data_IF_960070585659
#
_entry.id   IF_960070585659
#
_cell.length_a   1.000
_cell.length_b   1.000
_cell.length_c   1.000
_cell.angle_alpha   90.00
_cell.angle_beta   90.00
_cell.angle_gamma   90.00
#
_symmetry.space_group_name_H-M   'P 1'
#
loop_
_entity.id
_entity.type
_entity.pdbx_description
1 polymer ?
#
# COMPACT_ATOMS: atom_id res chain seq x y z
N UNK A 1 -73.78 25.01 -11.36
CA UNK A 1 -73.07 23.75 -12.41
C UNK A 1 -71.53 23.98 -11.48
N UNK A 2 -71.28 23.09 -10.58
CA UNK A 2 -70.11 23.26 -9.54
C UNK A 2 -69.22 22.34 -10.18
N UNK A 3 -68.29 22.96 -10.66
CA UNK A 3 -66.55 22.19 -10.87
C UNK A 3 -65.99 21.87 -9.56
N UNK A 4 -65.69 20.58 -9.50
CA UNK A 4 -64.87 20.15 -8.84
C UNK A 4 -63.16 19.82 -9.24
N UNK A 5 -62.35 20.74 -8.48
CA UNK A 5 -61.49 20.74 -8.51
C UNK A 5 -60.36 19.28 -7.86
N UNK A 6 -60.27 18.26 -8.32
CA UNK A 6 -59.30 16.71 -7.91
C UNK A 6 -57.44 17.43 -7.95
N UNK A 7 -57.22 18.05 -6.91
CA UNK A 7 -55.82 18.43 -6.77
C UNK A 7 -55.27 16.81 -6.32
N UNK A 8 -54.30 16.57 -7.27
CA UNK A 8 -53.14 15.14 -6.88
C UNK A 8 -52.35 15.88 -6.31
N UNK A 9 -52.01 15.17 -5.03
CA UNK A 9 -51.13 15.29 -4.37
C UNK A 9 -49.80 13.87 -5.03
N UNK A 10 -48.94 14.50 -5.58
CA UNK A 10 -47.65 13.52 -5.85
C UNK A 10 -47.17 13.68 -4.77
N UNK A 11 -46.95 12.19 -3.90
CA UNK A 11 -46.13 11.82 -3.06
C UNK A 11 -44.62 11.59 -3.96
N UNK A 12 -43.42 12.92 -3.63
CA UNK A 12 -42.51 12.04 -3.96
C UNK A 12 -41.64 11.44 -2.40
N UNK A 13 -41.23 10.27 -3.07
CA UNK A 13 -40.60 8.88 -2.39
C UNK A 13 -39.21 9.43 -2.54
N UNK A 14 -38.97 10.26 -2.10
CA UNK A 14 -37.36 10.46 -1.92
C UNK A 14 -36.46 9.36 -1.61
N UNK A 15 -35.68 8.31 -2.53
CA UNK A 15 -34.87 7.40 -1.80
C UNK A 15 -33.80 7.24 -1.63
N UNK A 16 -33.53 7.77 0.14
CA UNK A 16 -31.92 7.65 0.25
C UNK A 16 -31.45 6.23 -0.39
N UNK A 17 -30.16 6.48 -0.84
CA UNK A 17 -29.44 5.74 -1.03
C UNK A 17 -28.44 5.77 -0.17
N UNK A 18 -28.78 4.58 0.72
CA UNK A 18 -28.11 4.17 1.62
C UNK A 18 -26.93 3.35 0.79
N UNK A 19 -25.60 4.45 0.89
CA UNK A 19 -24.28 3.47 0.80
C UNK A 19 -23.60 2.59 1.94
N UNK A 20 -24.22 1.50 1.44
CA UNK A 20 -24.18 0.39 1.99
C UNK A 20 -22.15 0.30 2.52
N UNK A 21 -21.65 1.29 2.90
CA UNK A 21 -20.26 0.84 3.14
C UNK A 21 -19.10 -0.54 2.50
N UNK A 22 -18.97 -0.52 1.77
CA UNK A 22 -17.87 -2.02 1.22
C UNK A 22 -17.31 -2.60 2.45
N UNK A 23 -17.46 -3.86 2.85
CA UNK A 23 -16.98 -4.29 3.77
C UNK A 23 -14.85 -4.00 3.67
N UNK A 24 -15.02 -2.99 4.87
CA UNK A 24 -13.30 -2.93 4.87
C UNK A 24 -12.56 -3.79 4.98
N UNK A 25 -11.63 -4.31 3.87
CA UNK A 25 -10.27 -5.47 3.82
C UNK A 25 -9.92 -5.24 5.08
N UNK A 26 -10.23 -6.65 6.29
CA UNK A 26 -9.58 -6.63 7.39
C UNK A 26 -8.12 -6.50 7.51
N UNK A 27 -7.19 -5.86 8.10
CA UNK A 27 -5.97 -5.25 8.65
C UNK A 27 -5.61 -6.64 8.84
N UNK A 28 -4.72 -6.96 8.21
CA UNK A 28 -3.94 -8.82 8.26
C UNK A 28 -2.61 -8.81 8.92
N UNK A 29 -2.36 -7.78 10.07
CA UNK A 29 -1.45 -7.46 10.83
C UNK A 29 -2.00 -8.00 12.17
N UNK A 30 -3.28 -8.95 12.39
CA UNK A 30 -3.79 -9.25 13.81
C UNK A 30 -3.20 -10.96 13.63
N UNK A 31 -2.69 -11.05 15.22
CA UNK A 31 -2.14 -12.08 15.03
C UNK A 31 -0.57 -12.40 15.28
N UNK A 32 -0.03 -10.82 14.84
CA UNK A 32 1.44 -10.71 14.07
C UNK A 32 2.02 -10.72 15.87
N UNK A 33 3.55 -11.71 15.57
CA UNK A 33 4.36 -11.74 16.99
C UNK A 33 4.73 -10.39 17.23
N UNK A 34 4.97 -10.07 16.48
CA UNK A 34 6.13 -7.98 16.42
C UNK A 34 5.23 -6.93 17.30
N UNK A 35 5.27 -6.63 18.24
CA UNK A 35 4.76 -5.45 19.16
C UNK A 35 4.76 -4.29 18.15
N UNK A 36 5.55 -4.00 16.89
CA UNK A 36 5.34 -3.13 15.96
C UNK A 36 4.45 -3.09 15.18
N UNK A 37 4.42 -3.94 14.62
CA UNK A 37 2.78 -4.94 13.49
C UNK A 37 1.64 -4.51 14.35
N UNK A 38 1.74 -5.22 15.65
CA UNK A 38 0.45 -5.37 16.96
C UNK A 38 -0.09 -3.85 16.71
N UNK A 39 1.06 -2.82 17.08
CA UNK A 39 0.46 -1.26 17.09
C UNK A 39 -0.61 -0.89 15.63
N UNK A 40 0.39 -1.48 14.67
CA UNK A 40 -0.72 -1.24 13.79
C UNK A 40 -1.62 -2.11 12.86
N UNK A 41 -2.16 -2.59 13.44
CA UNK A 41 -2.95 -4.10 13.43
C UNK A 41 -4.48 -2.59 13.85
N UNK A 42 -4.74 -2.20 14.74
CA UNK A 42 -6.30 -1.10 14.52
C UNK A 42 -6.20 0.08 13.47
N UNK A 43 -5.23 0.19 12.77
CA UNK A 43 -5.02 1.18 11.83
C UNK A 43 -5.89 0.94 10.80
N UNK A 44 -6.15 2.18 9.91
CA UNK A 44 -7.57 2.05 8.72
C UNK A 44 -7.05 1.43 7.40
N UNK A 45 -5.52 1.66 7.47
CA UNK A 45 -5.07 1.05 6.13
C UNK A 45 -5.11 -0.51 6.24
N UNK A 46 -5.79 -0.88 5.22
CA UNK A 46 -4.80 -2.50 5.17
C UNK A 46 -3.72 -3.16 5.24
N UNK A 47 -3.16 -3.50 6.31
CA UNK A 47 -1.81 -3.84 6.19
C UNK A 47 -1.59 -5.54 6.35
N UNK A 48 -0.47 -5.98 5.12
CA UNK A 48 -0.24 -6.66 5.21
C UNK A 48 1.32 -7.08 6.04
N UNK A 49 1.63 -7.97 6.68
CA UNK A 49 2.86 -8.25 7.02
C UNK A 49 4.21 -8.56 5.34
N UNK A 50 5.01 -8.17 5.63
CA UNK A 50 5.88 -8.82 4.38
C UNK A 50 5.90 -10.47 4.22
N UNK A 51 5.43 -10.82 2.92
CA UNK A 51 5.86 -11.77 2.41
C UNK A 51 4.67 -12.72 1.09
N UNK A 52 4.55 -13.77 1.19
CA UNK A 52 3.87 -14.34 -0.39
C UNK A 52 2.24 -14.07 -0.49
N UNK A 53 2.17 -13.58 0.29
CA UNK A 53 0.79 -13.27 0.10
C UNK A 53 0.41 -11.24 -0.11
N UNK A 54 1.25 -10.74 0.00
CA UNK A 54 0.93 -9.68 -0.13
C UNK A 54 1.25 -9.36 -1.65
N UNK A 55 2.34 -9.79 -1.83
CA UNK A 55 3.09 -9.72 -3.11
C UNK A 55 2.26 -10.55 -4.10
N UNK A 56 1.27 -11.44 -3.76
CA UNK A 56 0.16 -12.13 -4.66
C UNK A 56 -0.73 -11.50 -5.09
N UNK A 57 -1.42 -10.69 -4.30
CA UNK A 57 -2.52 -9.73 -3.83
C UNK A 57 -2.59 -8.52 -4.55
N UNK A 58 -0.74 -8.14 -4.64
CA UNK A 58 -0.58 -6.78 -5.21
C UNK A 58 -0.43 -7.38 -6.70
N UNK A 59 -0.40 -8.42 -7.26
CA UNK A 59 -0.23 -8.77 -8.84
C UNK A 59 -1.85 -9.37 -8.82
N UNK A 60 -2.39 -10.17 -7.84
CA UNK A 60 -3.94 -10.13 -8.74
C UNK A 60 -5.04 -8.94 -8.67
N UNK A 61 -4.77 -7.81 -7.58
CA UNK A 61 -4.80 -6.80 -8.12
C UNK A 61 -4.61 -5.41 -9.09
N UNK A 62 -2.98 -6.25 -9.55
CA UNK A 62 -2.55 -5.04 -10.27
C UNK A 62 -2.10 -3.66 -9.42
N UNK A 63 -2.03 -3.71 -8.64
CA UNK A 63 -1.46 -2.59 -8.04
C UNK A 63 0.06 -2.55 -7.00
N UNK A 64 0.94 -1.53 -7.06
CA UNK A 64 2.01 -1.49 -6.61
C UNK A 64 1.53 -1.49 -5.26
N UNK A 65 2.99 -2.04 -4.84
CA UNK A 65 3.39 -2.29 -3.10
C UNK A 65 3.62 -0.76 -2.27
N UNK A 66 3.13 -0.21 -1.35
CA UNK A 66 3.55 0.70 -0.13
C UNK A 66 4.14 -0.45 0.72
N UNK A 67 5.41 -0.05 0.94
CA UNK A 67 6.04 -0.69 1.64
C UNK A 67 6.41 0.24 2.86
N UNK A 68 6.45 0.00 4.38
CA UNK A 68 6.91 0.91 5.47
C UNK A 68 7.10 -0.18 6.29
N UNK A 69 8.51 0.66 6.51
CA UNK A 69 9.51 -0.82 7.44
C UNK A 69 10.03 0.44 9.02
N UNK A 70 9.62 0.17 9.77
CA UNK A 70 9.79 0.66 11.14
C UNK A 70 10.35 0.06 12.39
N UNK A 71 10.01 0.63 13.37
CA UNK A 71 10.40 -0.65 14.96
C UNK A 71 9.73 0.48 15.83
N UNK A 72 9.77 0.05 16.99
CA UNK A 72 8.95 0.37 18.10
C UNK A 72 9.78 1.57 18.69
N UNK A 73 11.51 1.62 18.71
CA UNK A 73 11.88 2.44 19.54
C UNK A 73 12.41 3.41 18.45
N UNK A 74 11.73 3.71 17.12
CA UNK A 74 11.63 5.07 16.07
C UNK A 74 10.50 5.85 16.28
N UNK A 75 10.98 7.07 16.81
CA UNK A 75 9.84 8.04 17.26
C UNK A 75 9.59 8.94 16.26
N UNK A 76 9.96 8.65 15.12
CA UNK A 76 9.56 9.14 13.39
C UNK A 76 8.35 8.04 13.03
N UNK A 77 8.69 7.11 13.08
CA UNK A 77 7.72 6.25 12.96
C UNK A 77 6.14 6.41 13.67
N UNK A 78 6.45 6.15 14.93
CA UNK A 78 5.25 7.07 15.15
C UNK A 78 4.75 7.57 14.89
N UNK A 79 5.35 8.86 14.88
CA UNK A 79 4.94 10.37 14.27
C UNK A 79 4.11 10.24 12.44
N UNK A 80 4.86 9.36 12.10
CA UNK A 80 4.08 8.83 10.91
C UNK A 80 3.06 7.94 11.01
N UNK A 81 2.71 7.34 11.72
CA UNK A 81 1.42 6.07 12.22
C UNK A 81 0.29 7.38 12.46
N UNK A 82 0.87 8.23 13.67
CA UNK A 82 -0.08 8.95 14.11
C UNK A 82 -0.52 10.17 13.16
N UNK A 83 0.02 11.14 12.43
CA UNK A 83 0.12 11.87 11.57
C UNK A 83 -0.27 11.49 9.76
N UNK A 84 -0.15 10.39 9.28
CA UNK A 84 -0.44 10.33 8.04
C UNK A 84 -1.60 8.81 7.84
N UNK A 85 -0.65 7.98 9.05
CA UNK A 85 -1.31 6.34 8.59
C UNK A 85 -3.20 6.00 9.04
N UNK A 86 -2.95 7.11 10.12
CA UNK A 86 -4.51 7.51 11.11
C UNK A 86 -5.70 7.90 10.16
N UNK A 87 -4.96 8.87 9.09
CA UNK A 87 -6.17 9.41 8.79
C UNK A 87 -6.86 9.02 7.73
N UNK A 88 -8.37 8.77 8.21
CA UNK A 88 -8.53 8.16 6.90
C UNK A 88 -8.83 8.28 5.88
N UNK A 89 -8.80 10.01 4.93
CA UNK A 89 -8.43 10.03 3.57
C UNK A 89 -7.14 9.30 3.17
N UNK A 90 -6.08 9.36 3.81
CA UNK A 90 -4.62 8.67 3.57
C UNK A 90 -5.14 6.96 3.20
N UNK A 91 -5.62 6.77 4.06
CA UNK A 91 -5.82 5.32 4.20
C UNK A 91 -6.99 4.97 2.98
N UNK A 92 -7.97 5.58 3.05
CA UNK A 92 -8.57 5.34 1.46
C UNK A 92 -8.04 5.36 0.23
N UNK A 93 -7.20 6.24 -0.05
CA UNK A 93 -6.50 6.33 -1.13
C UNK A 93 -5.25 5.59 -1.15
N UNK A 94 -4.80 4.95 0.13
CA UNK A 94 -3.82 3.77 0.25
C UNK A 94 -4.28 2.17 -0.08
N UNK A 95 -5.84 2.00 0.56
CA UNK A 95 -5.94 1.04 0.30
C UNK A 95 -6.91 0.69 -1.09
N UNK A 96 -7.06 2.24 -1.67
CA UNK A 96 -7.60 2.04 -3.38
C UNK A 96 -6.68 2.05 -4.44
N UNK A 97 -5.39 2.18 -4.08
CA UNK A 97 -4.79 1.96 -4.80
C UNK A 97 -3.51 1.44 -4.79
N UNK A 98 -2.83 0.74 -3.68
CA UNK A 98 -1.66 0.03 -3.41
C UNK A 98 -2.12 -1.27 -2.34
N UNK A 99 -1.48 -2.00 -2.68
CA UNK A 99 -1.20 -3.11 -1.15
C UNK A 99 -0.41 -2.64 -0.09
N UNK A 100 -0.57 -2.52 0.95
CA UNK A 100 -0.09 -2.04 2.09
C UNK A 100 0.71 -2.59 2.98
N UNK A 101 2.32 -3.10 3.01
CA UNK A 101 2.80 -3.82 3.43
C UNK A 101 4.10 -3.26 4.65
N UNK A 102 3.60 -3.88 5.80
CA UNK A 102 4.11 -3.41 7.55
C UNK A 102 5.70 -4.29 7.34
N UNK A 103 6.38 -4.07 7.63
CA UNK A 103 7.71 -4.51 8.33
C UNK A 103 8.42 -4.14 9.49
N UNK A 104 8.51 -4.79 10.30
CA UNK A 104 9.32 -4.57 11.39
C UNK A 104 10.69 -4.89 11.15
N UNK A 105 11.71 -3.21 11.65
CA UNK A 105 13.32 -3.38 11.02
C UNK A 105 14.12 -4.67 11.53
N UNK A 106 13.61 -4.90 12.91
CA UNK A 106 14.52 -6.00 14.06
C UNK A 106 14.16 -7.13 13.58
N UNK A 107 12.82 -7.42 13.16
CA UNK A 107 12.41 -9.00 12.75
C UNK A 107 12.99 -9.43 11.48
N UNK A 108 13.38 -8.55 10.90
CA UNK A 108 13.72 -9.31 9.37
C UNK A 108 15.46 -8.41 8.50
N UNK A 109 16.53 -8.63 9.44
CA UNK A 109 17.68 -7.67 9.71
C UNK A 109 18.13 -8.28 8.27
N UNK A 110 18.26 -9.08 7.62
CA UNK A 110 18.85 -9.66 5.68
C UNK A 110 17.81 -8.65 5.07
N UNK A 111 16.89 -8.44 4.90
CA UNK A 111 15.53 -7.89 4.31
C UNK A 111 15.87 -6.67 4.72
N UNK A 112 16.17 -6.21 5.61
CA UNK A 112 16.21 -4.83 6.24
C UNK A 112 17.19 -4.16 5.36
N UNK A 113 18.59 -4.65 5.37
CA UNK A 113 19.82 -4.07 5.46
C UNK A 113 19.76 -4.67 3.29
N UNK A 114 19.14 -5.60 2.51
CA UNK A 114 18.79 -4.91 1.21
C UNK A 114 18.04 -4.22 0.99
N UNK A 115 17.26 -3.39 1.83
CA UNK A 115 15.96 -2.25 1.19
C UNK A 115 17.01 -1.43 2.12
N UNK A 116 17.88 -1.13 2.23
CA UNK A 116 18.67 0.02 2.94
C UNK A 116 19.34 0.19 1.71
N UNK A 117 20.09 -0.85 1.64
CA UNK A 117 21.07 -0.74 0.05
C UNK A 117 20.04 -0.69 -1.01
N UNK A 118 19.40 -1.26 -1.19
CA UNK A 118 18.19 -0.24 -2.48
C UNK A 118 17.82 0.95 -2.53
N UNK A 119 17.84 1.50 -1.21
CA UNK A 119 17.39 2.92 -1.85
C UNK A 119 18.41 3.64 -1.80
N UNK A 120 19.82 3.17 -1.20
CA UNK A 120 21.14 4.12 -1.65
C UNK A 120 21.16 3.98 -2.68
N UNK A 121 21.26 2.63 -3.73
CA UNK A 121 21.68 2.66 -4.78
C UNK A 121 20.39 3.62 -5.94
N UNK A 122 19.10 3.86 -5.58
CA UNK A 122 18.51 4.99 -6.11
C UNK A 122 18.50 6.26 -5.54
N UNK A 123 19.97 6.45 -4.98
CA UNK A 123 19.69 7.78 -4.51
C UNK A 123 18.60 8.35 -3.86
N UNK A 124 17.38 7.59 -2.81
CA UNK A 124 16.56 8.20 -2.10
C UNK A 124 16.72 8.12 -0.49
N UNK A 125 16.60 9.09 0.39
CA UNK A 125 16.96 9.19 1.43
C UNK A 125 17.25 8.47 2.66
N UNK A 126 18.00 7.92 3.61
CA UNK A 126 18.26 7.16 4.22
C UNK A 126 17.59 7.09 5.51
N UNK A 127 17.15 6.10 6.34
CA UNK A 127 16.90 6.00 7.98
C UNK A 127 15.39 5.98 8.35
N UNK A 128 14.98 5.64 9.07
CA UNK A 128 13.89 5.16 9.56
C UNK A 128 12.92 6.16 10.14
N UNK A 129 11.35 5.66 9.57
CA UNK A 129 10.91 4.75 8.80
C UNK A 129 11.15 5.05 7.49
N UNK A 130 11.44 3.99 6.40
CA UNK A 130 11.83 3.19 5.25
C UNK A 130 10.61 3.02 4.62
N UNK A 131 10.28 4.19 3.95
CA UNK A 131 8.95 4.23 2.77
C UNK A 131 9.51 3.74 1.32
N UNK A 132 8.65 2.49 0.57
CA UNK A 132 8.99 2.00 -0.86
C UNK A 132 7.87 2.08 -1.34
N UNK A 133 8.10 1.85 -2.68
CA UNK A 133 7.19 1.68 -3.19
C UNK A 133 7.34 1.06 -4.40
N UNK A 134 7.17 -0.39 -4.71
CA UNK A 134 7.73 -1.35 -4.94
C UNK A 134 6.51 -2.13 -6.59
N UNK A 135 7.12 -2.44 -7.37
CA UNK A 135 5.84 -3.32 -8.02
C UNK A 135 5.64 -4.50 -7.57
N UNK A 136 4.33 -5.06 -8.43
CA UNK A 136 4.11 -6.46 -7.90
C UNK A 136 5.23 -7.41 -7.54
N UNK A 137 6.12 -7.44 -8.68
CA UNK A 137 7.55 -8.16 -9.35
C UNK A 137 8.43 -7.67 -8.03
N UNK A 138 8.26 -7.02 -7.12
CA UNK A 138 9.24 -6.26 -6.08
C UNK A 138 10.70 -5.41 -6.64
N UNK A 139 10.43 -4.95 -7.63
CA UNK A 139 10.97 -3.82 -7.77
C UNK A 139 10.97 -2.93 -7.05
N UNK A 140 11.67 -2.05 -6.51
CA UNK A 140 11.46 -0.50 -5.99
C UNK A 140 11.96 0.25 -6.84
N UNK A 141 10.59 2.00 -7.10
CA UNK A 141 11.04 2.71 -7.71
C UNK A 141 10.67 4.10 -7.88
N UNK A 142 10.17 4.25 -6.02
CA UNK A 142 10.53 5.61 -6.04
C UNK A 142 10.33 4.93 -3.98
N UNK A 143 11.09 5.64 -2.96
CA UNK A 143 11.02 5.85 -2.00
C UNK A 143 11.56 6.93 -1.21
N UNK A 144 11.19 6.90 -0.01
CA UNK A 144 12.22 8.04 1.28
C UNK A 144 12.25 7.71 2.69
N UNK A 145 11.72 8.66 3.43
CA UNK A 145 11.90 8.08 4.56
C UNK A 145 10.74 8.49 5.30
N UNK A 146 10.71 9.59 6.47
CA UNK A 146 9.51 10.02 6.78
C UNK A 146 8.61 11.00 6.22
N UNK A 147 7.44 10.76 5.46
CA UNK A 147 6.42 12.12 4.82
C UNK A 147 5.12 12.33 5.60
N UNK A 148 5.48 13.97 5.52
CA UNK A 148 4.50 14.27 6.70
C UNK A 148 3.20 14.77 6.23
N UNK A 149 1.96 15.23 6.67
CA UNK A 149 0.20 14.65 5.73
C UNK A 149 0.67 15.84 5.06
N UNK A 150 1.14 17.02 5.26
CA UNK A 150 1.38 17.77 3.52
C UNK A 150 2.79 18.60 3.93
N UNK A 151 2.81 18.70 2.81
CA UNK A 151 4.26 19.31 2.14
C UNK A 151 4.91 20.03 3.50
N UNK A 152 6.33 19.63 3.97
CA UNK A 152 6.50 20.68 4.70
C UNK A 152 7.98 21.61 5.02
N UNK A 153 8.11 22.30 3.98
CA UNK A 153 9.69 23.06 4.02
C UNK A 153 9.99 22.04 2.30
N UNK A 154 11.07 21.38 2.08
CA UNK A 154 11.51 20.78 0.73
C UNK A 154 10.76 19.35 1.29
N UNK A 155 10.43 18.78 2.02
CA UNK A 155 9.89 17.73 2.10
C UNK A 155 8.49 17.60 1.45
N UNK A 156 8.37 16.65 0.38
CA UNK A 156 6.76 16.47 0.05
C UNK A 156 5.92 15.91 1.17
N UNK A 157 4.37 16.19 0.48
CA UNK A 157 3.34 15.90 1.28
C UNK A 157 3.61 14.08 1.15
N UNK A 158 2.62 13.31 2.27
CA UNK A 158 2.37 12.06 1.71
C UNK A 158 1.32 12.07 0.68
N UNK A 159 0.38 12.49 1.01
CA UNK A 159 -0.63 12.50 -0.03
C UNK A 159 -0.42 12.43 -1.48
N UNK A 160 0.45 13.64 -1.86
CA UNK A 160 1.16 13.91 -2.38
C UNK A 160 2.20 13.03 -3.39
N UNK A 161 2.84 12.41 -2.40
CA UNK A 161 3.70 10.78 -2.64
C UNK A 161 3.50 9.99 -3.14
N UNK A 162 2.15 9.82 -2.62
CA UNK A 162 1.26 8.16 -2.87
C UNK A 162 0.79 8.39 -4.24
N UNK A 163 -0.16 9.95 -4.48
CA UNK A 163 -0.77 10.29 -6.18
C UNK A 163 0.66 9.88 -7.28
N UNK A 164 1.88 10.45 -6.94
CA UNK A 164 3.18 10.39 -7.40
C UNK A 164 3.11 9.09 -7.83
N UNK A 165 3.35 7.81 -7.25
CA UNK A 165 3.55 6.53 -6.97
C UNK A 165 3.03 6.02 -7.72
N UNK A 166 1.45 6.12 -7.28
CA UNK A 166 0.52 5.51 -8.08
C UNK A 166 0.64 6.12 -9.65
N UNK A 167 0.75 7.05 -10.23
CA UNK A 167 0.91 8.00 -11.60
C UNK A 167 1.93 6.88 -12.12
N UNK A 168 3.29 6.94 -11.26
CA UNK A 168 4.40 6.42 -12.12
C UNK A 168 4.08 4.83 -12.45
N UNK A 169 3.84 4.08 -11.40
CA UNK A 169 3.45 2.75 -11.68
C UNK A 169 2.75 2.52 -13.08
N UNK A 170 1.17 3.73 -13.01
CA UNK A 170 0.41 3.59 -14.72
C UNK A 170 1.08 3.89 -15.69
N UNK A 171 1.97 5.44 -15.80
CA UNK A 171 2.59 5.18 -17.08
C UNK A 171 3.83 5.19 -17.58
N UNK A 172 4.59 4.74 -16.06
CA UNK A 172 6.17 4.28 -16.15
C UNK A 172 6.43 2.98 -16.05
N UNK A 173 5.49 1.82 -15.78
CA UNK A 173 5.56 0.57 -15.03
C UNK A 173 6.84 -0.12 -16.07
N UNK A 174 6.65 -0.39 -17.76
CA UNK A 174 7.80 -1.11 -18.62
C UNK A 174 9.38 -0.73 -17.98
N UNK A 175 9.37 0.61 -17.67
CA UNK A 175 10.46 0.91 -17.53
C UNK A 175 11.06 0.61 -15.94
N UNK A 176 10.20 0.78 -15.20
CA UNK A 176 10.09 0.34 -13.68
C UNK A 176 10.64 -0.92 -13.51
N UNK A 177 10.17 -2.15 -14.26
CA UNK A 177 10.20 -3.51 -14.49
C UNK A 177 11.65 -3.46 -14.95
N UNK A 178 12.14 -2.90 -15.86
CA UNK A 178 13.53 -3.30 -16.30
C UNK A 178 14.65 -2.13 -15.11
N UNK A 179 14.46 -1.30 -14.75
CA UNK A 179 15.89 -0.64 -14.27
C UNK A 179 15.04 -0.60 -12.36
N UNK A 180 14.02 -0.79 -12.19
CA UNK A 180 14.15 -1.37 -10.90
C UNK A 180 15.08 -2.14 -10.04
N UNK A 181 15.42 -1.84 -8.78
CA UNK A 181 15.98 -2.53 -7.79
C UNK A 181 15.33 -3.79 -7.11
N UNK A 182 15.68 -4.87 -7.39
CA UNK A 182 14.44 -6.62 -6.95
C UNK A 182 15.12 -6.18 -5.59
N UNK A 183 14.00 -5.96 -5.08
CA UNK A 183 14.33 -6.53 -3.45
C UNK A 183 13.62 -7.86 -2.58
N UNK A 184 13.15 -8.66 -3.60
CA UNK A 184 12.98 -9.46 -3.45
C UNK A 184 13.72 -10.66 -2.86
N UNK A 185 13.76 -11.52 -1.80
CA UNK A 185 14.53 -12.58 -1.16
C UNK A 185 13.47 -13.91 -1.55
N UNK A 186 14.50 -14.85 -2.00
CA UNK A 186 13.85 -16.09 -2.29
C UNK A 186 13.13 -16.81 -0.97
N UNK A 187 14.42 -16.73 0.15
CA UNK A 187 13.84 -17.53 1.26
C UNK A 187 12.79 -16.31 1.88
N UNK A 188 12.77 -15.24 2.37
CA UNK A 188 11.80 -14.42 2.50
C UNK A 188 10.29 -14.74 2.19
N UNK A 189 10.39 -15.15 1.02
CA UNK A 189 8.68 -15.21 0.19
C UNK A 189 7.92 -16.81 0.21
N UNK A 190 8.89 -17.47 0.78
CA UNK A 190 9.19 -19.01 0.78
C UNK A 190 8.88 -19.25 -0.47
N UNK A 191 9.93 -20.45 -0.64
CA UNK A 191 9.68 -20.76 -2.21
C UNK A 191 8.39 -21.34 -2.50
N UNK A 192 7.70 -20.61 -3.15
CA UNK A 192 6.03 -21.12 -4.02
C UNK A 192 6.74 -22.67 -5.09
N UNK A 193 6.53 -23.77 -4.73
CA UNK A 193 7.49 -24.89 -5.58
C UNK A 193 6.59 -24.68 -6.33
N UNK A 194 6.73 -23.99 -7.90
CA UNK A 194 6.25 -23.77 -8.89
C UNK A 194 5.33 -25.09 -9.82
N UNK A 195 3.70 -25.42 -8.71
CA UNK A 195 2.81 -26.27 -9.78
C UNK A 195 3.15 -25.17 -11.03
N UNK A 196 3.76 -26.41 -12.22
CA UNK A 196 4.02 -26.42 -13.57
C UNK A 196 2.32 -26.75 -13.62
N UNK A 197 1.72 -25.65 -14.12
CA UNK A 197 -0.07 -26.01 -14.48
C UNK A 197 -0.62 -24.94 -15.59
N UNK A 198 -0.14 -25.22 -16.61
CA UNK A 198 -0.84 -24.43 -18.11
C UNK A 198 -1.49 -23.22 -17.78
N UNK A 199 -0.81 -22.16 -18.77
CA UNK A 199 -2.09 -21.62 -19.76
C UNK A 199 -2.25 -19.79 -18.95
N UNK A 200 -1.92 -18.76 -19.27
CA UNK A 200 -2.79 -17.76 -19.09
C UNK A 200 -1.26 -16.64 -18.92
N UNK A 201 -0.74 -16.02 -19.84
CA UNK A 201 -0.17 -14.55 -19.78
C UNK A 201 -1.26 -13.94 -19.66
N UNK A 202 -1.72 -13.45 -18.13
CA UNK A 202 -2.61 -12.80 -17.85
C UNK A 202 -1.46 -11.23 -17.24
N UNK A 203 -1.88 -10.28 -17.52
CA UNK A 203 -1.05 -8.70 -16.58
C UNK A 203 -0.84 -8.81 -15.11
N UNK A 204 0.86 -9.07 -15.22
CA UNK A 204 1.04 -9.23 -14.26
C UNK A 204 2.05 -10.12 -14.00
N UNK A 205 2.53 -11.16 -15.27
CA UNK A 205 3.41 -11.62 -14.75
C UNK A 205 4.77 -11.41 -14.78
N UNK A 206 5.47 -11.35 -13.67
CA UNK A 206 6.87 -10.66 -13.07
C UNK A 206 7.93 -12.13 -14.12
N UNK A 207 8.43 -11.26 -15.49
CA UNK A 207 9.21 -12.11 -16.10
C UNK A 207 10.35 -12.66 -15.13
N UNK A 208 10.36 -13.98 -15.55
CA UNK A 208 12.09 -14.78 -15.38
C UNK A 208 13.14 -14.03 -16.11
N UNK A 209 13.60 -13.40 -15.81
CA UNK A 209 15.50 -13.44 -16.66
C UNK A 209 16.41 -14.29 -16.08
#
# INVERSE_FOLDING_TARGET
>A
MRGWRVILGGLLLSSALVFAGSPQPGNHLRGQGSPYLKRAASQPVDWYPWGAEAFRRARQLDRPILLDVGATWCATCDRMDRESYTRPEIAEYINANFVAVKLDYDARPRLTAKLERAHALKNFPAGIPLTGFLTPCGKLYLGGTYFPPQAEGDKPGFAETLQQAAGLYRTERAQIEQDGFDVKLKEELGEEKAHAGAGGRGPGACGQK
#
